data_IF_439060660234
#
_entry.id   IF_439060660234
#
_cell.length_a   1.000
_cell.length_b   1.000
_cell.length_c   1.000
_cell.angle_alpha   90.00
_cell.angle_beta   90.00
_cell.angle_gamma   90.00
#
_symmetry.space_group_name_H-M   'P 1'
#
loop_
_entity.id
_entity.type
_entity.pdbx_description
1 polymer ?
#
# COMPACT_ATOMS: atom_id res chain seq x y z
N UNK A 1 -0.19 -55.48 8.32
CA UNK A 1 0.39 -54.24 9.26
C UNK A 1 0.98 -52.96 8.36
N UNK A 2 1.63 -53.00 6.92
CA UNK A 2 1.46 -51.76 6.09
C UNK A 2 0.58 -51.08 5.37
N UNK A 3 -0.20 -51.78 5.43
CA UNK A 3 -1.45 -51.05 4.73
C UNK A 3 -2.48 -50.55 5.67
N UNK A 4 -2.57 -49.85 6.41
CA UNK A 4 -2.77 -49.21 7.55
C UNK A 4 -1.93 -47.49 7.45
N UNK A 5 -0.59 -47.54 7.52
CA UNK A 5 -0.33 -46.26 7.34
C UNK A 5 0.10 -45.50 5.79
N UNK A 6 -0.75 -45.92 4.85
CA UNK A 6 -0.67 -45.37 3.91
C UNK A 6 -2.15 -44.38 3.32
N UNK A 7 -3.08 -44.26 5.19
CA UNK A 7 -4.38 -43.31 4.68
C UNK A 7 -4.22 -42.53 5.66
N UNK A 8 -3.14 -42.09 6.38
CA UNK A 8 -3.33 -41.28 7.10
C UNK A 8 -2.04 -39.76 7.27
N UNK A 9 -1.66 -39.87 5.48
CA UNK A 9 -0.98 -38.94 5.25
C UNK A 9 -1.54 -37.92 4.08
N UNK A 10 -2.83 -38.02 4.06
CA UNK A 10 -3.42 -37.18 3.27
C UNK A 10 -4.15 -36.11 3.55
N UNK A 11 -4.32 -36.07 4.61
CA UNK A 11 -5.09 -34.79 5.61
C UNK A 11 -4.28 -33.64 6.25
N UNK A 12 -3.10 -33.47 5.68
CA UNK A 12 -2.68 -31.94 6.38
C UNK A 12 -3.45 -31.10 5.52
N UNK A 13 -4.05 -30.63 6.88
CA UNK A 13 -4.75 -29.74 6.19
C UNK A 13 -4.23 -28.07 5.55
N UNK A 14 -3.76 -28.38 4.06
CA UNK A 14 -3.01 -27.27 3.47
C UNK A 14 -4.70 -26.59 3.13
N UNK A 15 -4.94 -25.47 3.14
CA UNK A 15 -5.77 -24.07 2.72
C UNK A 15 -5.10 -23.83 1.30
N UNK A 16 -5.80 -24.73 0.55
CA UNK A 16 -5.79 -24.91 -0.90
C UNK A 16 -4.95 -23.21 -1.85
N UNK A 17 -3.81 -22.80 -1.89
CA UNK A 17 -3.44 -21.69 -2.45
C UNK A 17 -4.32 -20.90 -2.77
N UNK A 18 -4.46 -20.85 -3.66
CA UNK A 18 -6.41 -20.00 -3.83
C UNK A 18 -7.12 -19.58 -2.60
N UNK A 19 -7.43 -20.18 -1.71
CA UNK A 19 -8.15 -20.05 -0.52
C UNK A 19 -7.81 -18.20 0.48
N UNK A 20 -5.95 -18.95 0.41
CA UNK A 20 -4.89 -17.84 0.81
C UNK A 20 -4.67 -16.66 0.07
N UNK A 21 -4.63 -16.99 -1.43
CA UNK A 21 -4.79 -15.65 -2.21
C UNK A 21 -5.61 -14.46 -1.65
N UNK A 22 -6.91 -14.78 -1.55
CA UNK A 22 -8.30 -14.75 -1.62
C UNK A 22 -8.37 -13.65 -0.62
N UNK A 23 -8.02 -14.39 0.65
CA UNK A 23 -8.10 -13.53 1.96
C UNK A 23 -7.13 -12.65 1.86
N UNK A 24 -5.75 -12.96 1.70
CA UNK A 24 -5.03 -11.77 1.24
C UNK A 24 -5.17 -10.66 0.48
N UNK A 25 -6.02 -11.06 -0.69
CA UNK A 25 -6.57 -9.93 -1.30
C UNK A 25 -8.12 -9.03 -0.89
N UNK A 26 -8.40 -9.59 0.38
CA UNK A 26 -9.68 -9.39 1.17
C UNK A 26 -9.27 -8.25 1.90
N UNK A 27 -7.79 -8.46 2.71
CA UNK A 27 -7.56 -8.27 3.42
C UNK A 27 -7.01 -6.81 2.99
N UNK A 28 -6.06 -6.91 2.09
CA UNK A 28 -5.54 -5.72 1.08
C UNK A 28 -6.27 -5.11 0.38
N UNK A 29 -6.95 -5.19 -0.45
CA UNK A 29 -8.64 -3.95 -1.20
C UNK A 29 -9.20 -3.33 -0.09
N UNK A 30 -9.85 -3.63 1.12
CA UNK A 30 -10.25 -2.47 1.83
C UNK A 30 -9.20 -1.94 2.70
N UNK A 31 -8.04 -2.64 3.17
CA UNK A 31 -6.31 -1.33 3.58
C UNK A 31 -5.72 -0.59 2.48
N UNK A 32 -6.16 -0.57 1.62
CA UNK A 32 -5.47 0.02 0.61
C UNK A 32 -6.67 1.40 0.21
N UNK A 33 -8.00 0.91 0.23
CA UNK A 33 -9.07 1.28 -0.10
C UNK A 33 -9.46 2.69 1.67
N UNK A 34 -8.70 1.84 2.26
CA UNK A 34 -8.57 2.90 3.77
C UNK A 34 -7.97 3.74 3.86
N UNK A 35 -6.54 3.37 3.31
CA UNK A 35 -5.20 4.77 3.72
C UNK A 35 -5.41 5.08 2.74
N UNK A 36 -6.24 5.03 1.48
CA UNK A 36 -6.43 6.10 0.18
C UNK A 36 -7.26 6.99 0.91
N UNK A 37 -8.48 6.58 1.42
CA UNK A 37 -9.53 7.80 2.23
C UNK A 37 -9.21 8.78 3.16
N UNK A 38 -7.71 7.54 4.11
CA UNK A 38 -7.23 8.74 5.40
C UNK A 38 -6.27 9.64 4.71
N UNK A 39 -6.00 9.42 3.26
CA UNK A 39 -4.80 10.33 3.01
C UNK A 39 -5.68 11.90 2.47
N UNK A 40 -6.87 12.19 2.41
CA UNK A 40 -7.74 12.89 2.23
C UNK A 40 -8.32 13.64 1.20
N UNK A 41 -9.56 13.99 0.88
CA UNK A 41 -10.30 14.67 0.28
C UNK A 41 -10.20 16.10 0.22
N UNK A 42 -9.39 16.58 1.06
CA UNK A 42 -9.64 18.01 1.39
C UNK A 42 -8.07 18.40 1.83
N UNK A 43 -7.03 18.15 1.09
CA UNK A 43 -5.78 18.30 1.38
C UNK A 43 -5.20 18.70 2.84
N UNK A 44 -5.60 17.80 4.03
CA UNK A 44 -5.31 18.02 4.87
C UNK A 44 -3.85 16.80 5.00
N UNK A 45 -2.58 17.22 5.34
CA UNK A 45 -1.52 16.98 5.38
C UNK A 45 -0.95 15.61 5.22
N UNK A 46 -0.96 16.21 3.72
CA UNK A 46 0.03 15.41 2.97
C UNK A 46 0.97 14.11 3.71
N UNK A 47 1.78 14.57 4.61
CA UNK A 47 2.93 14.00 5.12
C UNK A 47 2.35 12.74 6.52
N UNK A 48 1.59 13.89 7.20
CA UNK A 48 1.04 12.87 7.91
C UNK A 48 0.24 12.38 7.70
N UNK A 49 -0.60 11.92 7.18
CA UNK A 49 -2.02 10.94 6.30
C UNK A 49 -1.25 10.29 5.75
N UNK A 50 0.03 10.82 4.95
CA UNK A 50 1.19 9.43 3.81
C UNK A 50 1.54 8.51 5.31
N UNK A 51 2.21 8.72 6.51
CA UNK A 51 2.73 8.50 7.33
C UNK A 51 1.95 7.25 8.28
N UNK A 52 0.84 7.87 8.20
CA UNK A 52 -0.78 6.93 8.83
C UNK A 52 -0.64 5.61 7.49
N UNK A 53 -0.70 6.28 6.96
CA UNK A 53 -1.02 4.77 5.67
C UNK A 53 0.42 4.02 5.34
N UNK A 54 1.85 4.96 5.53
CA UNK A 54 2.83 3.82 5.43
C UNK A 54 3.18 3.00 6.41
N UNK A 55 2.44 3.12 7.83
CA UNK A 55 2.87 2.81 8.76
C UNK A 55 1.45 1.35 9.07
N UNK A 56 0.40 1.51 8.28
CA UNK A 56 -0.41 0.64 7.96
C UNK A 56 0.19 -0.30 6.80
N UNK A 57 0.89 -0.20 5.46
CA UNK A 57 1.17 -0.89 4.57
C UNK A 57 2.20 -1.56 4.92
N UNK A 58 3.31 -0.85 5.79
CA UNK A 58 4.47 -1.71 6.53
C UNK A 58 3.84 -2.50 7.66
N UNK A 59 3.25 -2.32 8.79
CA UNK A 59 2.38 -3.43 9.64
C UNK A 59 2.28 -4.71 8.62
N UNK A 60 1.33 -4.62 7.71
CA UNK A 60 1.15 -5.35 6.48
C UNK A 60 2.03 -6.40 6.07
N UNK A 61 2.81 -5.32 5.32
CA UNK A 61 4.19 -6.01 4.83
C UNK A 61 4.74 -6.80 5.35
N UNK A 62 5.06 -6.64 6.82
CA UNK A 62 6.17 -7.01 8.09
C UNK A 62 5.00 -8.45 8.41
N UNK A 63 3.68 -8.55 8.54
CA UNK A 63 2.66 -8.93 8.79
C UNK A 63 2.87 -10.31 8.11
N UNK A 64 2.87 -10.65 6.74
CA UNK A 64 2.61 -11.24 5.84
C UNK A 64 4.84 -11.75 5.44
N UNK A 65 5.52 -11.27 5.80
CA UNK A 65 7.09 -11.29 4.87
C UNK A 65 7.35 -12.32 6.18
N UNK A 66 6.86 -12.26 7.32
CA UNK A 66 6.58 -13.36 8.41
C UNK A 66 5.71 -14.08 9.01
N UNK A 67 4.69 -14.23 8.22
CA UNK A 67 4.02 -15.25 8.32
C UNK A 67 4.54 -16.93 7.96
N UNK A 68 4.11 -17.43 9.14
CA UNK A 68 4.85 -18.91 9.44
C UNK A 68 6.26 -19.23 9.81
N UNK A 69 6.67 -18.00 10.09
CA UNK A 69 8.10 -17.66 11.12
C UNK A 69 9.55 -17.67 10.25
N UNK A 70 8.89 -17.70 8.73
CA UNK A 70 10.15 -17.76 8.04
C UNK A 70 10.76 -16.62 7.45
N UNK A 71 10.58 -15.23 8.16
CA UNK A 71 10.96 -13.84 7.62
C UNK A 71 12.80 -14.19 8.11
N UNK A 72 13.33 -14.50 9.00
CA UNK A 72 14.73 -14.82 9.05
C UNK A 72 15.46 -14.77 7.35
N UNK A 73 14.87 -15.56 6.86
CA UNK A 73 14.98 -16.37 4.99
C UNK A 73 14.90 -15.38 4.39
N UNK A 74 14.11 -14.25 4.11
CA UNK A 74 13.85 -13.48 3.20
C UNK A 74 14.21 -11.69 3.28
N UNK A 75 14.82 -11.86 2.07
CA UNK A 75 15.59 -10.22 2.31
C UNK A 75 14.37 -8.95 2.86
N UNK A 76 13.23 -9.39 2.10
CA UNK A 76 12.22 -7.92 3.00
C UNK A 76 11.45 -8.22 4.08
N UNK A 77 11.65 -9.34 4.53
CA UNK A 77 11.15 -9.21 6.11
C UNK A 77 11.53 -8.75 7.39
N UNK A 78 13.02 -7.73 7.43
CA UNK A 78 13.35 -7.18 8.75
C UNK A 78 12.17 -5.77 8.95
N UNK A 79 12.94 -5.83 10.11
CA UNK A 79 11.59 -4.65 10.89
C UNK A 79 12.34 -3.20 10.66
N UNK A 80 13.21 -3.11 9.73
CA UNK A 80 13.78 -1.73 9.13
C UNK A 80 13.03 -1.50 8.12
N UNK A 81 12.25 -2.86 7.14
CA UNK A 81 11.29 -2.29 6.04
C UNK A 81 9.85 -1.48 6.71
N UNK A 82 9.92 -2.06 8.58
CA UNK A 82 8.51 -0.59 8.86
C UNK A 82 8.86 0.57 8.65
N UNK A 83 10.23 1.12 8.79
CA UNK A 83 10.55 2.20 8.60
C UNK A 83 10.81 3.02 7.28
N UNK A 84 11.23 1.86 6.23
CA UNK A 84 11.81 2.11 5.08
C UNK A 84 10.20 2.59 4.31
N UNK A 85 9.00 1.67 4.62
CA UNK A 85 7.45 1.87 3.95
C UNK A 85 7.09 3.02 4.40
N UNK A 86 7.26 2.90 5.71
CA UNK A 86 6.82 4.38 6.35
C UNK A 86 7.14 5.46 5.96
N UNK A 87 8.64 5.78 5.91
CA UNK A 87 9.33 6.92 5.32
C UNK A 87 9.34 7.53 3.92
N UNK A 88 9.04 6.05 3.05
CA UNK A 88 9.10 6.15 1.37
C UNK A 88 7.91 7.02 1.27
N UNK A 89 6.80 6.31 1.92
CA UNK A 89 5.36 6.98 1.81
C UNK A 89 5.07 8.35 1.86
N UNK A 90 5.55 8.63 3.61
CA UNK A 90 5.37 9.18 3.88
C UNK A 90 6.04 11.13 3.24
N UNK A 91 7.66 10.69 2.40
CA UNK A 91 7.58 11.32 1.61
C UNK A 91 7.00 11.53 0.49
N UNK A 92 6.50 10.59 0.12
CA UNK A 92 5.78 10.30 -1.09
C UNK A 92 4.84 11.49 -1.06
N UNK A 93 3.90 11.69 0.58
CA UNK A 93 2.77 12.06 0.76
C UNK A 93 3.08 13.58 0.57
N UNK A 94 4.58 14.16 0.58
CA UNK A 94 4.54 15.77 0.65
C UNK A 94 4.09 16.68 -0.64
N UNK A 95 3.86 15.58 -1.78
CA UNK A 95 3.87 15.77 -3.00
C UNK A 95 2.54 16.76 -3.34
N UNK A 96 1.57 16.70 -1.94
CA UNK A 96 0.58 17.88 -1.92
C UNK A 96 -1.37 16.96 -2.76
N UNK A 97 -1.08 15.60 -2.65
CA UNK A 97 -1.49 14.94 -3.82
C UNK A 97 -3.40 14.99 -3.80
N UNK A 98 -4.09 15.23 -2.77
CA UNK A 98 -5.33 16.12 -2.10
C UNK A 98 -6.01 17.05 -3.38
N UNK A 99 -4.98 17.74 -3.97
CA UNK A 99 -5.26 18.34 -5.21
C UNK A 99 -5.73 17.64 -6.23
N UNK A 100 -5.34 16.74 -6.61
CA UNK A 100 -5.90 16.11 -7.87
C UNK A 100 -6.97 15.37 -7.78
N UNK A 101 -7.78 14.98 -6.36
CA UNK A 101 -9.20 14.98 -6.48
C UNK A 101 -9.90 15.93 -6.89
N UNK A 102 -9.69 17.02 -6.80
CA UNK A 102 -10.64 18.38 -7.63
C UNK A 102 -10.29 17.87 -8.72
N UNK A 103 -9.14 17.69 -9.34
CA UNK A 103 -9.28 17.68 -10.85
C UNK A 103 -9.59 16.25 -11.04
N UNK A 104 -9.69 15.41 -10.78
CA UNK A 104 -10.68 14.35 -10.94
C UNK A 104 -12.60 15.02 -11.50
N UNK A 105 -13.06 15.67 -10.78
CA UNK A 105 -14.48 16.87 -10.47
C UNK A 105 -14.04 17.79 -11.97
N UNK A 106 -12.86 17.80 -12.40
CA UNK A 106 -13.11 19.08 -13.33
C UNK A 106 -12.66 20.29 -12.38
N UNK A 107 -11.84 20.56 -11.71
CA UNK A 107 -12.04 21.88 -11.07
C UNK A 107 -10.71 22.07 -10.85
N UNK A 108 -9.84 22.61 -10.80
CA UNK A 108 -8.31 23.39 -11.18
C UNK A 108 -8.56 24.84 -9.94
N UNK A 109 -8.31 24.68 -9.36
CA UNK A 109 -7.97 25.54 -8.17
C UNK A 109 -6.51 26.59 -8.07
N UNK A 110 -6.46 27.92 -8.67
CA UNK A 110 -5.40 28.77 -8.74
C UNK A 110 -5.27 29.33 -7.25
N UNK A 111 -6.15 29.76 -6.96
CA UNK A 111 -5.70 29.87 -5.05
C UNK A 111 -6.76 29.74 -4.37
N UNK A 112 -7.12 28.55 -3.63
CA UNK A 112 -7.65 27.45 -3.14
C UNK A 112 -8.56 28.67 -1.75
N UNK A 113 -9.70 28.56 -1.57
CA UNK A 113 -10.96 27.70 -1.91
C UNK A 113 -11.15 28.91 -3.51
N UNK A 114 -10.59 29.71 -4.26
CA UNK A 114 -11.27 30.42 -5.36
C UNK A 114 -10.11 30.41 -6.29
N UNK A 115 -10.76 30.75 -7.19
CA UNK A 115 -10.07 31.15 -8.69
C UNK A 115 -10.09 29.98 -9.31
N UNK A 116 -11.17 29.26 -9.22
CA UNK A 116 -11.80 27.80 -10.30
C UNK A 116 -11.63 27.93 -11.47
N UNK A 117 -10.64 27.43 -12.22
CA UNK A 117 -10.48 26.97 -13.65
C UNK A 117 -10.77 25.52 -14.24
N UNK A 118 -11.78 25.37 -14.99
CA UNK A 118 -12.19 23.87 -15.33
C UNK A 118 -11.24 23.49 -16.14
N UNK A 119 -11.45 22.22 -15.84
CA UNK A 119 -10.58 21.44 -16.53
C UNK A 119 -10.80 20.40 -17.00
N UNK A 120 -9.93 19.31 -18.12
CA UNK A 120 -10.75 18.63 -18.52
C UNK A 120 -10.73 17.00 -17.11
N UNK A 121 -11.35 16.24 -16.57
CA UNK A 121 -11.21 15.19 -15.59
C UNK A 121 -9.88 14.26 -15.73
N UNK A 122 -9.62 13.96 -16.96
CA UNK A 122 -8.72 13.02 -17.61
C UNK A 122 -7.53 13.24 -17.14
N UNK A 123 -7.35 14.77 -17.00
CA UNK A 123 -6.04 15.22 -16.57
C UNK A 123 -5.42 14.70 -14.60
N UNK A 124 -6.66 14.76 -13.95
CA UNK A 124 -6.62 14.33 -13.10
C UNK A 124 -6.60 12.76 -12.71
N UNK A 125 -6.93 12.01 -13.48
CA UNK A 125 -6.58 10.45 -13.45
C UNK A 125 -5.40 9.96 -13.84
N UNK A 126 -4.84 11.13 -14.97
CA UNK A 126 -3.34 11.17 -15.43
C UNK A 126 -2.57 11.36 -14.59
N UNK A 127 -2.81 12.27 -13.47
CA UNK A 127 -1.87 12.62 -12.24
C UNK A 127 -1.95 11.76 -11.74
N UNK A 128 -3.49 11.24 -11.26
CA UNK A 128 -3.19 10.10 -10.21
C UNK A 128 -2.28 8.95 -10.14
N UNK A 129 -2.49 8.27 -11.79
CA UNK A 129 -1.63 7.15 -12.51
C UNK A 129 0.21 7.85 -11.60
N UNK A 130 0.40 9.34 -12.05
CA UNK A 130 2.06 9.32 -12.52
C UNK A 130 2.20 9.33 -10.95
N UNK A 131 1.53 10.35 -10.22
CA UNK A 131 1.69 10.23 -7.99
C UNK A 131 1.65 8.69 -8.07
N UNK A 132 0.58 7.70 -8.20
CA UNK A 132 0.85 6.25 -7.89
C UNK A 132 2.55 5.72 -8.36
N UNK A 133 2.67 6.10 -9.18
CA UNK A 133 4.15 5.86 -9.82
C UNK A 133 5.34 6.13 -8.46
N UNK A 134 5.16 7.12 -9.06
CA UNK A 134 6.26 7.97 -7.89
C UNK A 134 6.30 7.42 -6.56
N UNK A 135 5.23 7.42 -5.79
CA UNK A 135 5.03 7.06 -4.43
C UNK A 135 5.67 5.36 -4.27
N UNK A 136 5.09 4.27 -5.09
CA UNK A 136 5.84 3.27 -5.23
C UNK A 136 7.27 3.20 -6.21
N UNK A 137 7.50 3.77 -7.01
CA UNK A 137 9.13 4.23 -6.70
C UNK A 137 10.02 4.71 -5.54
N UNK A 138 9.47 6.02 -4.95
CA UNK A 138 10.27 6.09 -3.89
C UNK A 138 9.82 5.26 -2.30
N UNK A 139 9.25 4.01 -2.25
CA UNK A 139 8.94 3.45 -1.42
C UNK A 139 10.04 2.15 -1.74
N UNK A 140 9.73 1.57 -2.70
CA UNK A 140 10.31 0.53 -3.58
C UNK A 140 11.87 1.27 -3.88
N UNK A 141 12.51 2.31 -3.50
CA UNK A 141 13.95 2.72 -3.33
C UNK A 141 14.19 2.43 -2.02
N UNK A 142 13.63 2.70 -1.47
CA UNK A 142 13.95 2.65 0.13
C UNK A 142 13.85 1.62 0.45
N UNK A 143 12.89 0.50 0.52
CA UNK A 143 12.56 -0.86 0.51
C UNK A 143 14.25 -1.34 -0.35
N UNK A 144 14.89 -1.54 -1.05
CA UNK A 144 15.89 -1.67 -1.89
C UNK A 144 17.17 -1.26 -1.29
N UNK A 145 17.43 -0.19 -0.63
CA UNK A 145 18.28 0.20 0.10
C UNK A 145 18.38 -0.51 1.76
N UNK A 146 16.92 -1.17 2.02
CA UNK A 146 16.69 -1.36 3.85
C UNK A 146 17.20 -2.75 3.55
N UNK A 147 17.04 -3.60 2.43
CA UNK A 147 17.53 -4.81 1.73
C UNK A 147 19.22 -5.35 2.12
N UNK A 148 19.15 -6.19 2.97
CA UNK A 148 20.68 -6.82 3.51
C UNK A 148 21.29 -7.78 2.34
#
# INVERSE_FOLDING_TARGET
>A
MQQALSSKQSSSGEIPAARYDLFVAIIMGPMGAFFWAIRGTSGYGGSSGGALAGMGWAVLWYGFANLEGQGHGRLYASPRMLAAITFGIAFGGLSGYGVYIAWLQGRFYLEYPEGVRAIAPWTGYAMLFVCGLHWGGVTGAFMAWCAP
#
